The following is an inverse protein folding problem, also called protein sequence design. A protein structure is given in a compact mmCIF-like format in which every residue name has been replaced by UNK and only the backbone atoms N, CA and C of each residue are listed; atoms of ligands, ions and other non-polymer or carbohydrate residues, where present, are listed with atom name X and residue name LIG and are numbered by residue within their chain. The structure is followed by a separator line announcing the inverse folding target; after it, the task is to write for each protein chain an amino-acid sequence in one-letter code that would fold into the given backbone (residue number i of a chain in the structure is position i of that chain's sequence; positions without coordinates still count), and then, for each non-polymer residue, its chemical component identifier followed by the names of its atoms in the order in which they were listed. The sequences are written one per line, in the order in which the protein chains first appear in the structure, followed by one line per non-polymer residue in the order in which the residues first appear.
data_IF_032522335995
#
_entry.id   IF_032522335995
#
_cell.length_a   1.000
_cell.length_b   1.000
_cell.length_c   1.000
_cell.angle_alpha   90.00
_cell.angle_beta   90.00
_cell.angle_gamma   90.00
#
_symmetry.space_group_name_H-M   'P 1'
#
loop_
_entity.id
_entity.type
_entity.pdbx_description
1 polymer ?
#
# COMPACT_ATOMS: atom_id res chain seq x y z
N UNK A 1 10.78 -17.14 2.34
CA UNK A 1 11.32 -17.95 3.33
C UNK A 1 11.40 -19.46 2.84
N UNK A 2 12.61 -20.13 2.31
CA UNK A 2 12.01 -21.24 2.31
C UNK A 2 12.75 -21.97 3.74
N UNK A 3 11.66 -23.03 3.94
CA UNK A 3 11.29 -23.57 5.97
C UNK A 3 12.82 -24.30 5.63
N UNK A 4 13.72 -24.00 6.79
CA UNK A 4 15.09 -24.72 6.72
C UNK A 4 14.96 -26.48 6.81
N UNK A 5 15.40 -27.12 6.09
CA UNK A 5 15.52 -28.58 6.14
C UNK A 5 15.05 -29.25 7.54
N UNK A 6 13.83 -30.18 7.82
CA UNK A 6 13.36 -30.74 9.09
C UNK A 6 14.67 -31.13 9.60
N UNK A 7 14.92 -30.05 10.26
CA UNK A 7 15.96 -30.66 12.04
C UNK A 7 15.55 -31.12 13.22
N UNK A 8 15.67 -31.99 13.83
CA UNK A 8 15.05 -32.60 15.34
C UNK A 8 15.26 -31.07 16.57
N UNK A 9 16.40 -30.18 15.86
CA UNK A 9 16.70 -29.18 16.87
C UNK A 9 16.09 -27.62 16.60
N UNK A 10 14.90 -28.28 15.32
CA UNK A 10 14.11 -26.59 14.59
C UNK A 10 12.83 -26.82 15.24
N UNK A 11 11.68 -26.56 15.88
CA UNK A 11 10.70 -26.52 16.51
C UNK A 11 9.63 -24.91 15.55
N UNK A 12 8.52 -25.45 15.35
CA UNK A 12 7.71 -24.49 14.70
C UNK A 12 7.11 -23.35 15.18
N UNK A 13 7.76 -23.17 16.81
CA UNK A 13 7.35 -22.23 17.43
C UNK A 13 8.22 -21.32 17.20
N UNK A 14 9.56 -21.34 16.63
CA UNK A 14 10.22 -20.71 16.08
C UNK A 14 10.24 -20.16 14.77
N UNK A 15 9.51 -20.17 13.99
CA UNK A 15 8.46 -19.85 12.85
C UNK A 15 7.69 -19.38 12.88
N UNK A 16 6.82 -19.23 13.81
CA UNK A 16 5.31 -19.43 14.25
C UNK A 16 5.44 -17.49 13.81
N UNK A 17 4.35 -16.61 13.20
CA UNK A 17 4.04 -15.44 13.02
C UNK A 17 2.98 -15.55 14.31
N UNK A 18 3.34 -14.63 15.11
CA UNK A 18 2.39 -14.21 16.81
C UNK A 18 1.91 -12.82 16.17
N UNK A 19 2.52 -11.85 15.22
CA UNK A 19 2.01 -10.77 14.78
C UNK A 19 0.67 -10.34 14.74
N UNK A 20 -0.21 -9.50 15.73
CA UNK A 20 -1.27 -9.41 15.43
C UNK A 20 -1.83 -9.26 13.69
N UNK A 21 -2.92 -9.34 13.22
CA UNK A 21 -3.60 -9.48 11.54
C UNK A 21 -3.20 -8.02 11.06
N UNK A 22 -3.34 -6.86 12.32
CA UNK A 22 -3.67 -5.67 11.81
C UNK A 22 -2.35 -4.89 11.47
N UNK A 23 -0.86 -5.42 12.32
CA UNK A 23 0.36 -5.25 11.80
C UNK A 23 0.88 -6.19 11.72
N UNK A 24 0.74 -7.08 10.45
CA UNK A 24 1.51 -7.84 9.49
C UNK A 24 2.65 -6.87 8.63
N UNK A 25 3.44 -7.25 8.35
CA UNK A 25 4.05 -6.53 7.11
C UNK A 25 4.82 -7.58 6.53
N UNK A 26 4.76 -7.71 4.66
CA UNK A 26 5.15 -7.77 3.83
C UNK A 26 6.03 -8.78 4.05
N UNK A 27 7.18 -8.43 4.86
CA UNK A 27 8.12 -9.48 5.13
C UNK A 27 7.45 -10.80 5.82
N UNK A 28 6.51 -10.65 6.47
CA UNK A 28 5.44 -11.95 7.08
C UNK A 28 4.80 -12.23 6.33
N UNK A 29 4.03 -11.48 5.80
CA UNK A 29 3.06 -12.04 4.25
C UNK A 29 2.92 -11.23 3.42
N UNK A 30 3.57 -11.31 2.10
CA UNK A 30 3.84 -10.09 1.26
C UNK A 30 2.40 -9.28 0.57
N UNK A 31 1.89 -10.19 1.14
CA UNK A 31 0.24 -9.44 0.49
C UNK A 31 -0.61 -7.95 1.34
N UNK A 32 0.39 -8.07 2.51
CA UNK A 32 -0.38 -7.57 3.90
C UNK A 32 0.82 -6.00 3.96
N UNK A 33 0.36 -5.09 4.47
CA UNK A 33 1.15 -3.65 4.68
C UNK A 33 0.20 -3.62 5.98
N UNK A 34 0.95 -3.38 7.27
CA UNK A 34 0.48 -2.63 8.80
C UNK A 34 -0.07 -1.14 8.26
N UNK A 35 -0.06 -0.76 7.30
CA UNK A 35 -0.57 0.80 6.90
C UNK A 35 -1.67 0.94 6.15
N UNK A 36 -2.50 1.75 6.15
CA UNK A 36 -3.49 2.23 5.17
C UNK A 36 -3.28 3.43 4.27
N UNK A 37 -3.14 3.81 3.32
CA UNK A 37 -2.91 5.54 2.54
C UNK A 37 -3.73 6.27 1.89
N UNK A 38 -3.84 6.88 2.50
CA UNK A 38 -4.66 8.03 1.51
C UNK A 38 -4.03 8.25 0.35
N UNK A 39 -3.75 8.39 -0.97
CA UNK A 39 -3.18 9.07 -1.85
C UNK A 39 -3.83 10.40 -2.09
N UNK A 40 -3.12 11.49 -2.61
CA UNK A 40 -3.48 12.73 -2.46
C UNK A 40 -2.72 13.04 -3.50
N UNK A 41 -2.63 15.23 -4.15
CA UNK A 41 -1.71 15.64 -4.40
C UNK A 41 -0.76 16.73 -3.57
N UNK A 42 -0.09 17.05 -4.04
CA UNK A 42 1.10 17.86 -3.69
C UNK A 42 0.11 19.08 -2.37
N UNK A 43 -1.02 20.00 -2.94
CA UNK A 43 -1.51 21.26 -2.52
C UNK A 43 -2.29 20.23 -1.39
N UNK A 44 -3.04 19.39 -1.14
CA UNK A 44 -3.74 18.58 -0.79
C UNK A 44 -3.42 18.87 0.31
N UNK A 45 -1.90 17.34 0.13
CA UNK A 45 -1.64 17.22 1.58
C UNK A 45 -1.19 18.33 2.61
N UNK A 46 -0.77 19.54 2.02
CA UNK A 46 -0.76 20.81 3.27
C UNK A 46 -1.69 21.14 3.41
N UNK A 47 -2.84 21.32 2.99
CA UNK A 47 -4.68 21.32 3.56
C UNK A 47 -4.54 20.39 4.30
N UNK A 48 -4.40 18.71 4.16
CA UNK A 48 -4.91 17.68 5.20
C UNK A 48 -4.09 18.14 6.40
N UNK A 49 -2.54 18.27 6.53
CA UNK A 49 -1.99 18.39 7.75
C UNK A 49 -1.74 19.89 8.28
N UNK A 50 -2.42 20.97 7.86
CA UNK A 50 -2.72 22.75 8.41
C UNK A 50 -4.19 23.08 8.33
N UNK A 51 -4.66 22.09 8.73
CA UNK A 51 -6.06 22.58 8.77
C UNK A 51 -6.30 23.28 10.43
N UNK A 52 -6.81 24.50 10.23
CA UNK A 52 -6.71 25.41 11.52
C UNK A 52 -8.04 25.14 12.44
N UNK A 53 -8.96 24.83 11.61
CA UNK A 53 -10.32 24.61 12.49
C UNK A 53 -10.18 23.18 13.28
N UNK A 54 -8.98 22.35 13.44
CA UNK A 54 -8.81 20.66 14.52
C UNK A 54 -8.14 21.40 15.58
N UNK A 55 -7.19 22.31 15.73
CA UNK A 55 -6.19 22.81 16.34
C UNK A 55 -5.09 21.95 15.82
N UNK A 56 -3.80 22.57 16.83
CA UNK A 56 -2.47 22.06 16.80
C UNK A 56 -2.58 20.29 16.72
N UNK A 57 -1.23 19.48 15.97
CA UNK A 57 -1.20 18.59 16.01
C UNK A 57 -1.96 17.44 15.79
N UNK A 58 -2.90 17.91 14.88
CA UNK A 58 -3.96 17.18 13.95
C UNK A 58 -4.39 17.35 12.64
N UNK A 59 -4.62 16.53 12.14
CA UNK A 59 -5.24 16.87 10.60
C UNK A 59 -6.16 16.83 10.29
N UNK A 60 -6.85 16.72 8.55
CA UNK A 60 -8.00 16.39 8.53
C UNK A 60 -8.51 15.74 7.32
N UNK A 61 -9.31 14.48 7.06
CA UNK A 61 -9.46 13.97 5.71
C UNK A 61 -10.76 14.38 5.43
N UNK A 62 -11.26 15.00 4.79
CA UNK A 62 -12.46 15.11 4.40
C UNK A 62 -13.65 14.43 3.48
N UNK A 63 -14.18 13.80 3.83
CA UNK A 63 -15.18 12.69 3.45
C UNK A 63 -15.40 13.28 2.14
N UNK A 64 -15.38 12.35 0.98
CA UNK A 64 -15.81 12.66 -0.59
C UNK A 64 -16.59 11.63 -1.34
N UNK A 65 -17.48 12.20 -2.29
CA UNK A 65 -18.64 11.02 -2.78
C UNK A 65 -17.55 10.07 -3.91
N UNK A 66 -16.78 8.73 -4.06
CA UNK A 66 -16.24 8.29 -4.92
C UNK A 66 -16.40 8.18 -5.80
N UNK A 67 -15.52 9.01 -7.03
CA UNK A 67 -15.73 8.81 -8.72
C UNK A 67 -16.28 7.35 -9.45
N UNK A 68 -17.32 7.13 -9.13
CA UNK A 68 -17.83 5.96 -9.93
C UNK A 68 -18.47 6.23 -11.20
N UNK A 69 -18.06 5.83 -12.42
CA UNK A 69 -18.54 6.62 -13.20
C UNK A 69 -19.91 6.08 -13.75
N UNK A 70 -21.20 5.56 -13.40
CA UNK A 70 -22.02 5.22 -12.91
C UNK A 70 -23.14 4.93 -11.93
N UNK A 71 -23.91 5.41 -11.80
CA UNK A 71 -25.01 4.93 -10.69
C UNK A 71 -25.41 5.75 -9.72
N UNK A 72 -26.58 5.53 -8.78
CA UNK A 72 -27.04 6.03 -7.28
C UNK A 72 -26.52 6.44 -6.09
N UNK A 73 -25.07 6.04 -6.60
CA UNK A 73 -24.16 5.98 -5.06
C UNK A 73 -23.89 7.33 -4.78
N UNK A 74 -24.30 7.54 -3.64
CA UNK A 74 -24.09 8.84 -2.99
C UNK A 74 -23.59 8.96 -1.50
N UNK A 75 -23.15 7.68 -1.16
CA UNK A 75 -22.16 7.97 0.23
C UNK A 75 -21.27 8.82 0.16
N UNK A 76 -20.80 9.62 1.07
CA UNK A 76 -19.46 10.09 1.46
C UNK A 76 -18.73 9.48 2.13
N UNK A 77 -17.53 9.63 2.00
CA UNK A 77 -16.30 8.48 2.62
C UNK A 77 -15.13 9.06 2.46
N UNK A 78 -14.09 8.29 3.44
CA UNK A 78 -12.87 8.36 3.74
C UNK A 78 -12.21 7.21 2.69
N UNK A 79 -11.77 7.44 1.65
CA UNK A 79 -10.95 6.40 1.41
C UNK A 79 -9.67 6.18 1.52
N UNK A 80 -9.15 4.86 1.79
CA UNK A 80 -7.73 4.43 2.12
C UNK A 80 -7.65 3.35 1.17
N UNK A 81 -6.26 2.67 1.02
CA UNK A 81 -5.84 1.70 0.44
C UNK A 81 -4.84 0.95 1.05
N UNK A 82 -5.17 -0.44 0.94
CA UNK A 82 -3.81 -0.98 1.96
C UNK A 82 -3.08 -1.59 0.69
N UNK A 83 -1.91 -1.17 0.30
CA UNK A 83 -1.14 -2.13 -0.38
C UNK A 83 0.41 -1.94 0.31
N UNK A 84 1.42 -3.03 -0.39
CA UNK A 84 2.74 -2.49 -0.11
C UNK A 84 3.32 -1.15 -0.39
N UNK A 85 4.07 -0.79 0.08
CA UNK A 85 4.35 0.74 0.21
C UNK A 85 5.33 0.97 -1.57
N UNK A 86 6.21 -0.22 -1.64
CA UNK A 86 6.55 -0.76 -2.81
C UNK A 86 5.99 -0.73 -4.37
N UNK A 87 4.66 -0.74 -4.08
CA UNK A 87 3.57 -0.93 -5.09
C UNK A 87 2.55 0.54 -4.80
N UNK A 88 2.88 1.09 -4.18
CA UNK A 88 1.75 2.10 -4.14
C UNK A 88 1.83 2.81 -5.81
N UNK A 89 3.23 3.41 -6.60
CA UNK A 89 2.57 4.16 -7.32
C UNK A 89 2.13 4.06 -8.64
N UNK A 90 1.86 2.35 -8.48
CA UNK A 90 0.51 2.08 -9.52
C UNK A 90 -0.50 3.23 -9.41
N UNK A 91 -1.01 3.48 -8.62
CA UNK A 91 -2.00 4.52 -8.59
C UNK A 91 -2.40 5.45 -9.46
N UNK A 92 -0.95 6.13 -9.46
CA UNK A 92 -0.85 7.31 -10.48
C UNK A 92 -1.30 6.60 -11.87
N UNK A 93 -0.77 5.57 -12.64
CA UNK A 93 -1.28 4.90 -14.07
C UNK A 93 -2.31 4.35 -14.26
N UNK A 94 -3.29 4.13 -13.25
CA UNK A 94 -4.68 3.58 -13.37
C UNK A 94 -5.65 4.35 -14.08
N UNK A 95 -5.21 5.75 -14.50
CA UNK A 95 -6.31 6.54 -15.28
C UNK A 95 -5.24 7.90 -15.61
N UNK A 96 -5.86 8.18 -16.89
CA UNK A 96 -4.88 8.91 -17.21
C UNK A 96 -5.10 10.41 -16.21
N UNK A 97 -6.44 10.79 -15.56
CA UNK A 97 -6.29 11.72 -14.38
C UNK A 97 -5.38 11.71 -13.65
N UNK A 98 -5.53 10.60 -12.74
CA UNK A 98 -4.48 10.40 -12.00
C UNK A 98 -2.93 10.39 -12.35
N UNK A 99 -2.58 9.84 -13.49
CA UNK A 99 -1.55 10.54 -14.05
C UNK A 99 -0.94 11.93 -14.50
N UNK A 100 -2.29 12.42 -14.96
CA UNK A 100 -2.11 14.23 -16.09
C UNK A 100 -1.61 14.71 -14.01
N UNK A 101 -2.54 14.93 -12.96
CA UNK A 101 -2.74 14.78 -11.57
C UNK A 101 -1.33 14.74 -10.99
N UNK A 102 -0.38 14.05 -11.26
CA UNK A 102 0.75 13.18 -10.66
C UNK A 102 0.91 13.14 -9.29
N UNK A 103 -0.17 12.20 -8.95
CA UNK A 103 -0.33 12.01 -7.33
C UNK A 103 0.53 10.82 -6.92
N UNK A 104 1.64 11.82 -6.89
CA UNK A 104 2.84 11.40 -5.90
C UNK A 104 2.79 11.18 -4.49
N UNK A 105 1.91 11.77 -4.44
CA UNK A 105 1.61 12.59 -2.58
C UNK A 105 0.87 11.14 -1.59
N UNK A 106 0.85 10.99 -0.55
CA UNK A 106 0.09 10.25 0.19
C UNK A 106 0.68 10.01 1.22
N UNK A 107 -0.25 9.11 2.58
CA UNK A 107 -0.35 9.54 3.81
C UNK A 107 -0.72 8.47 4.32
N UNK A 108 0.52 7.63 4.90
CA UNK A 108 0.11 6.31 5.45
C UNK A 108 0.13 6.33 6.92
N UNK A 109 -1.03 5.79 7.58
CA UNK A 109 -1.72 5.52 8.94
C UNK A 109 -1.18 4.00 9.13
N UNK A 110 -1.18 3.37 10.85
CA UNK A 110 -1.47 2.56 11.14
C UNK A 110 -2.59 2.22 10.72
N UNK A 111 -2.72 0.69 10.58
CA UNK A 111 -4.08 0.37 10.06
C UNK A 111 -4.84 -0.17 11.02
N UNK A 112 -4.02 -0.64 12.60
CA UNK A 112 -4.90 -0.71 13.72
C UNK A 112 -5.34 0.33 14.67
N UNK A 113 -4.68 1.44 14.24
CA UNK A 113 -4.92 2.88 14.58
C UNK A 113 -6.32 3.35 13.91
N UNK A 114 -6.36 3.00 12.61
CA UNK A 114 -7.60 3.71 11.60
C UNK A 114 -8.67 2.57 12.16
N UNK A 115 -8.47 1.11 12.28
CA UNK A 115 -9.52 0.19 13.00
C UNK A 115 -10.35 0.94 13.51
N UNK A 116 -9.63 1.06 14.36
CA UNK A 116 -10.09 1.80 15.88
C UNK A 116 -10.90 2.88 15.81
N UNK A 117 -10.53 3.98 14.96
CA UNK A 117 -11.21 5.07 14.01
C UNK A 117 -12.34 4.55 13.84
N UNK A 118 -12.80 3.71 13.08
CA UNK A 118 -14.20 2.77 12.47
C UNK A 118 -13.73 2.64 10.95
N UNK A 119 -12.75 2.62 10.08
CA UNK A 119 -12.40 2.35 8.65
C UNK A 119 -12.14 0.78 8.86
N UNK A 120 -13.26 0.57 7.29
CA UNK A 120 -13.60 -0.96 7.54
C UNK A 120 -12.71 -1.12 6.28
N UNK A 121 -12.50 -2.60 5.80
CA UNK A 121 -12.14 -3.25 4.33
C UNK A 121 -13.70 -3.08 3.49
N UNK A 122 -13.31 -2.70 2.20
CA UNK A 122 -14.86 -2.38 1.58
C UNK A 122 -15.29 -4.14 1.15
N UNK A 123 -16.71 -4.54 0.51
CA UNK A 123 -17.01 -5.52 0.13
C UNK A 123 -17.15 -5.39 -1.10
N UNK A 124 -16.22 -5.89 -2.13
CA UNK A 124 -16.03 -6.34 -3.16
C UNK A 124 -17.35 -6.77 -3.99
N UNK A 125 -18.13 -5.98 -4.74
CA UNK A 125 -19.18 -6.85 -5.48
C UNK A 125 -19.43 -6.36 -7.12
N UNK A 126 -19.61 -7.67 -7.61
CA UNK A 126 -19.81 -7.77 -9.15
C UNK A 126 -21.04 -6.33 -9.37
N UNK A 127 -21.38 -6.26 -10.61
CA UNK A 127 -22.34 -5.10 -10.97
C UNK A 127 -23.92 -5.54 -10.84
N UNK A 128 -24.33 -7.03 -10.65
CA UNK A 128 -25.58 -7.45 -9.84
C UNK A 128 -25.67 -7.35 -8.60
N UNK A 129 -24.99 -7.57 -7.58
CA UNK A 129 -25.00 -7.43 -6.21
C UNK A 129 -24.70 -5.93 -5.77
N UNK A 130 -23.76 -5.48 -6.43
CA UNK A 130 -24.17 -3.62 -6.18
C UNK A 130 -25.13 -3.09 -6.04
N UNK A 131 -25.64 -3.42 -7.64
CA UNK A 131 -26.81 -2.91 -8.18
C UNK A 131 -27.95 -3.36 -6.52
N UNK A 132 -27.95 -4.40 -6.38
CA UNK A 132 -29.07 -4.90 -5.27
C UNK A 132 -28.89 -4.49 -3.67
N UNK A 133 -27.37 -3.98 -3.90
CA UNK A 133 -26.99 -3.33 -2.12
C UNK A 133 -27.95 -1.42 -2.46
N UNK A 134 -27.30 -1.25 -3.42
CA UNK A 134 -27.76 0.50 -3.81
C UNK A 134 -29.75 0.23 -3.77
N UNK A 135 -29.76 -0.73 -4.27
CA UNK A 135 -31.62 -0.62 -4.00
C UNK A 135 -32.32 -1.21 -2.84
N UNK A 136 -31.30 -1.85 -1.94
CA UNK A 136 -32.04 -2.16 -0.53
C UNK A 136 -31.74 -1.06 0.23
N UNK A 137 -30.64 -0.10 0.12
CA UNK A 137 -30.58 1.24 0.82
C UNK A 137 -31.46 1.71 0.08
N UNK A 138 -32.12 2.04 -0.63
CA UNK A 138 -33.32 3.00 -1.40
C UNK A 138 -34.78 2.47 -0.60
N UNK A 139 -34.95 0.92 -1.38
CA UNK A 139 -35.59 0.39 -0.23
C UNK A 139 -36.23 0.36 1.46
N UNK A 140 -34.86 0.28 1.67
CA UNK A 140 -35.11 0.27 3.44
C UNK A 140 -35.20 1.79 3.65
N UNK A 141 -34.82 2.98 3.20
CA UNK A 141 -35.22 4.42 3.36
C UNK A 141 -36.28 4.88 3.10
N UNK A 142 -37.56 4.09 2.16
CA UNK A 142 -38.39 4.43 1.27
C UNK A 142 -40.14 3.36 2.02
N UNK A 143 -39.77 2.32 2.83
CA UNK A 143 -40.32 1.26 2.92
C UNK A 143 -41.33 1.53 4.51
N UNK A 144 -42.27 1.19 4.56
CA UNK A 144 -42.98 1.13 5.97
C UNK A 144 -42.75 -0.21 6.50
N UNK A 145 -41.90 -0.45 7.59
CA UNK A 145 -41.93 -1.84 7.98
C UNK A 145 -42.56 -2.14 9.32
N UNK A 146 -43.44 -2.83 9.40
CA UNK A 146 -44.47 -2.97 10.69
C UNK A 146 -43.74 -3.06 11.92
N UNK A 147 -42.46 -4.24 11.75
CA UNK A 147 -41.58 -4.55 12.81
C UNK A 147 -40.30 -3.62 12.96
N UNK A 148 -40.54 -3.07 14.01
CA UNK A 148 -40.03 -1.72 14.48
C UNK A 148 -38.22 -2.24 14.85
N UNK A 149 -38.53 -3.14 15.09
CA UNK A 149 -36.53 -3.98 15.61
C UNK A 149 -36.81 -4.76 13.97
N UNK A 150 -37.39 -5.10 13.49
CA UNK A 150 -36.53 -5.51 12.41
C UNK A 150 -36.47 -4.28 11.37
N UNK A 151 -36.50 -3.66 11.14
CA UNK A 151 -36.84 -2.19 10.30
C UNK A 151 -35.52 -1.24 10.75
N UNK A 152 -35.11 -1.48 12.11
CA UNK A 152 -33.85 -0.56 12.88
C UNK A 152 -32.54 -1.55 12.40
N UNK A 153 -32.94 -2.74 12.32
CA UNK A 153 -31.85 -4.16 12.07
C UNK A 153 -31.57 -3.59 10.73
N UNK A 154 -32.60 -3.75 9.95
CA UNK A 154 -32.49 -3.58 8.27
C UNK A 154 -31.55 -2.06 7.96
N UNK A 155 -32.07 -1.00 8.33
CA UNK A 155 -31.92 0.32 8.91
C UNK A 155 -29.97 0.53 8.91
N UNK A 156 -29.64 -0.28 10.16
CA UNK A 156 -28.70 -0.22 10.69
C UNK A 156 -27.30 -1.15 9.52
N UNK A 157 -28.12 -2.62 9.49
CA UNK A 157 -27.24 -2.96 8.08
C UNK A 157 -26.64 -2.44 6.86
N UNK A 158 -28.06 -1.72 6.18
CA UNK A 158 -28.12 -1.25 5.12
C UNK A 158 -26.86 0.15 5.19
N UNK A 159 -27.25 0.96 5.99
CA UNK A 159 -25.99 2.08 6.39
C UNK A 159 -24.90 1.73 6.21
N UNK A 160 -24.43 0.51 7.16
CA UNK A 160 -22.81 0.04 7.09
C UNK A 160 -22.53 -0.50 6.10
N UNK A 161 -23.46 -1.39 5.44
CA UNK A 161 -22.78 -2.16 3.98
C UNK A 161 -22.94 -0.77 2.84
N UNK A 162 -23.93 0.05 2.55
CA UNK A 162 -23.92 0.55 1.72
C UNK A 162 -22.48 1.59 1.14
N UNK A 163 -21.89 1.94 2.15
CA UNK A 163 -20.53 2.98 2.18
C UNK A 163 -20.06 2.40 1.86
N UNK A 164 -19.68 0.97 2.41
CA UNK A 164 -18.45 0.03 2.10
C UNK A 164 -18.74 -1.04 0.71
N UNK A 165 -19.67 -0.70 -0.03
CA UNK A 165 -19.92 -1.27 -1.12
C UNK A 165 -18.60 -0.36 -2.28
N UNK A 166 -17.58 -1.68 -3.67
CA UNK A 166 -17.33 -1.23 -4.30
C UNK A 166 -17.04 -2.43 -5.23
N UNK A 167 -16.84 -1.96 -6.67
CA UNK A 167 -17.08 -2.75 -7.83
C UNK A 167 -16.13 -3.09 -8.06
N UNK A 168 -16.47 -4.72 -8.28
CA UNK A 168 -15.03 -6.04 -8.18
C UNK A 168 -14.25 -5.74 -9.33
N UNK A 169 -14.25 -4.78 -10.47
CA UNK A 169 -13.61 -4.30 -11.90
C UNK A 169 -13.48 -5.48 -12.87
N UNK A 170 -13.90 -6.64 -12.41
CA UNK A 170 -13.86 -7.71 -13.59
C UNK A 170 -13.58 -7.23 -14.87
N UNK A 171 -14.68 -6.66 -15.28
CA UNK A 171 -14.86 -6.44 -17.12
C UNK A 171 -14.31 -5.16 -17.37
N UNK A 172 -12.85 -4.20 -17.10
CA UNK A 172 -12.21 -3.22 -16.94
C UNK A 172 -10.49 -4.10 -17.26
N UNK A 173 -10.62 -3.59 -18.37
CA UNK A 173 -8.96 -4.15 -19.11
C UNK A 173 -7.72 -3.52 -18.26
N UNK A 174 -8.06 -2.81 -17.27
CA UNK A 174 -7.22 -2.33 -16.27
C UNK A 174 -6.98 -3.41 -15.36
N UNK A 175 -7.83 -4.47 -15.42
CA UNK A 175 -8.16 -5.24 -14.51
C UNK A 175 -7.11 -5.31 -13.48
N UNK A 176 -7.60 -4.71 -11.95
CA UNK A 176 -7.27 -4.66 -10.93
C UNK A 176 -7.19 -5.76 -9.67
N UNK A 177 -6.29 -5.31 -8.85
CA UNK A 177 -6.12 -5.69 -7.00
C UNK A 177 -6.22 -7.59 -7.09
N UNK A 178 -5.64 -7.64 -7.34
CA UNK A 178 -4.73 -9.01 -6.48
C UNK A 178 -4.42 -9.23 -4.67
N UNK A 179 -3.68 -7.75 -4.84
CA UNK A 179 -3.12 -6.95 -3.31
C UNK A 179 -3.77 -6.24 -3.08
N UNK A 180 -4.28 -5.22 -3.53
CA UNK A 180 -4.58 -3.73 -3.35
C UNK A 180 -6.11 -4.29 -2.78
N UNK A 181 -6.53 -3.97 -1.54
CA UNK A 181 -7.55 -3.64 -0.70
C UNK A 181 -8.37 -1.85 -0.43
N UNK A 182 -9.41 -2.16 -0.81
CA UNK A 182 -10.01 -0.81 -0.44
C UNK A 182 -10.71 -0.37 1.16
N UNK A 183 -10.46 0.64 1.61
CA UNK A 183 -10.70 0.53 2.83
C UNK A 183 -11.58 1.78 2.70
N UNK A 184 -12.97 2.10 3.65
CA UNK A 184 -13.62 3.17 3.80
C UNK A 184 -13.90 3.62 5.19
N UNK A 185 -14.00 5.02 5.41
CA UNK A 185 -14.56 4.97 7.03
C UNK A 185 -15.84 6.00 6.15
N UNK A 186 -17.09 5.54 6.41
CA UNK A 186 -18.20 6.50 6.69
C UNK A 186 -18.51 7.08 7.63
N UNK A 187 -18.69 8.57 7.70
CA UNK A 187 -18.91 9.24 8.72
C UNK A 187 -20.23 9.11 9.51
N UNK A 188 -20.29 8.49 10.64
CA UNK A 188 -21.69 8.00 10.82
C UNK A 188 -22.48 9.74 11.48
N UNK A 189 -21.85 10.31 11.28
CA UNK A 189 -22.63 12.10 11.32
C UNK A 189 -22.19 13.07 10.06
N UNK A 190 -23.35 13.66 10.05
CA UNK A 190 -23.25 14.51 8.34
C UNK A 190 -22.87 15.12 8.28
N UNK A 191 -21.82 16.25 7.54
CA UNK A 191 -20.76 15.46 7.25
C UNK A 191 -19.34 15.89 7.59
N UNK A 192 -18.86 14.99 8.46
CA UNK A 192 -17.67 15.05 9.12
C UNK A 192 -16.25 14.31 8.33
N UNK A 193 -15.17 14.61 8.16
CA UNK A 193 -14.32 13.80 7.66
C UNK A 193 -13.52 12.62 8.93
N UNK A 194 -12.40 12.27 8.76
CA UNK A 194 -11.61 11.85 9.54
C UNK A 194 -10.85 12.97 10.21
N UNK A 195 -10.86 13.61 11.52
CA UNK A 195 -9.96 13.80 11.96
C UNK A 195 -8.83 12.93 12.48
N UNK A 196 -7.70 13.09 12.80
CA UNK A 196 -6.87 12.66 13.02
C UNK A 196 -5.48 12.98 13.54
N UNK A 197 -4.97 12.55 14.88
CA UNK A 197 -3.46 12.73 15.36
C UNK A 197 -2.71 12.76 15.35
N UNK A 198 -1.22 13.83 14.31
CA UNK A 198 -0.02 13.22 13.87
C UNK A 198 0.78 12.19 14.00
N UNK A 199 0.55 11.64 15.80
CA UNK A 199 0.84 10.66 16.07
C UNK A 199 0.43 8.85 15.11
N UNK A 200 -0.59 9.38 14.46
CA UNK A 200 -1.33 8.11 13.96
C UNK A 200 -0.53 7.96 12.43
N UNK A 201 0.23 9.06 11.98
CA UNK A 201 1.29 8.91 10.70
C UNK A 201 2.17 8.22 10.54
N UNK A 202 2.46 7.24 9.66
CA UNK A 202 3.81 6.52 10.00
C UNK A 202 4.53 6.41 8.87
N UNK A 203 3.77 6.97 7.50
CA UNK A 203 4.49 6.97 6.31
C UNK A 203 4.00 8.66 6.06
N UNK A 204 4.40 9.10 4.99
CA UNK A 204 4.45 10.42 4.37
C UNK A 204 4.99 9.84 2.75
N UNK A 205 4.38 9.24 1.91
CA UNK A 205 4.91 9.77 0.12
C UNK A 205 5.01 10.89 -0.05
N UNK A 206 6.16 11.70 -0.65
CA UNK A 206 6.37 12.85 -1.16
C UNK A 206 7.90 12.66 -1.91
N UNK A 207 8.24 13.75 -3.25
CA UNK A 207 9.41 14.24 -3.93
C UNK A 207 10.34 14.43 -2.24
N UNK A 208 11.45 14.31 -2.44
CA UNK A 208 12.53 14.68 -2.00
C UNK A 208 12.64 16.35 -1.70
N UNK A 209 12.48 16.83 -2.47
CA UNK A 209 12.28 18.39 -2.76
C UNK A 209 11.17 19.05 -1.92
N UNK A 210 10.09 18.14 -1.81
CA UNK A 210 8.95 18.45 -0.89
C UNK A 210 9.02 18.16 0.72
N UNK A 211 10.12 17.11 1.25
CA UNK A 211 10.00 16.64 2.19
C UNK A 211 9.63 18.02 3.76
N UNK A 212 11.07 18.73 3.30
CA UNK A 212 11.16 19.97 4.81
C UNK A 212 9.87 20.66 4.69
N UNK A 213 9.17 21.04 3.53
CA UNK A 213 7.87 22.08 4.32
C UNK A 213 6.94 21.17 4.91
N UNK A 214 6.75 19.80 4.92
CA UNK A 214 5.94 18.68 5.68
C UNK A 214 6.38 18.49 6.74
N UNK A 215 8.09 18.59 6.57
CA UNK A 215 8.85 18.68 8.57
C UNK A 215 8.08 19.52 9.19
N UNK A 216 8.07 20.91 8.38
CA UNK A 216 7.97 22.15 9.36
C UNK A 216 6.54 21.78 9.79
N UNK A 217 5.55 21.89 8.96
CA UNK A 217 3.93 21.42 9.36
C UNK A 217 3.98 20.66 10.63
N UNK A 218 4.58 19.34 11.07
CA UNK A 218 4.59 17.70 11.80
C UNK A 218 5.68 18.58 12.98
N UNK A 219 6.44 19.19 12.76
CA UNK A 219 7.25 19.63 13.82
C UNK A 219 8.44 18.11 14.07
N UNK A 220 7.57 18.46 15.72
CA UNK A 220 8.60 16.74 16.22
C UNK A 220 7.90 15.78 16.18
N UNK A 221 6.81 15.74 15.91
CA UNK A 221 5.93 14.08 15.06
C UNK A 221 6.91 14.01 13.68
N UNK A 222 7.47 14.40 13.26
CA UNK A 222 8.08 14.15 11.86
C UNK A 222 9.37 13.41 11.94
N UNK A 223 9.78 13.11 13.43
CA UNK A 223 10.70 12.04 13.92
C UNK A 223 10.39 10.78 13.68
N UNK A 224 8.88 10.55 13.77
CA UNK A 224 8.22 9.23 14.16
C UNK A 224 7.64 8.71 12.31
N UNK A 225 7.82 9.70 11.78
CA UNK A 225 7.45 9.11 10.50
C UNK A 225 8.46 8.98 9.17
N UNK A 226 8.04 7.82 8.23
CA UNK A 226 9.20 7.57 7.42
C UNK A 226 8.25 8.11 6.54
N UNK A 227 9.88 9.20 5.61
CA UNK A 227 9.20 9.92 4.19
C UNK A 227 9.87 8.84 2.68
N UNK A 228 8.91 8.71 1.95
CA UNK A 228 8.48 7.32 1.14
C UNK A 228 9.04 7.93 -0.48
N UNK A 229 9.83 7.57 -1.10
CA UNK A 229 9.77 7.56 -2.85
C UNK A 229 9.00 6.41 -3.35
N UNK A 230 7.99 6.04 -3.16
CA UNK A 230 6.97 5.02 -3.26
C UNK A 230 6.87 4.75 -4.92
N UNK A 231 7.24 5.56 -6.30
CA UNK A 231 7.47 5.69 -7.36
C UNK A 231 8.80 5.02 -7.71
N UNK A 232 10.26 5.11 -7.07
CA UNK A 232 11.63 5.37 -7.30
C UNK A 232 11.09 3.33 -8.02
N UNK A 233 10.91 2.60 -6.47
CA UNK A 233 10.50 0.78 -6.12
C UNK A 233 10.01 0.85 -7.63
N UNK A 234 8.83 0.96 -7.50
CA UNK A 234 7.75 0.72 -8.55
C UNK A 234 8.40 0.94 -10.06
N UNK A 235 8.91 2.00 -10.22
CA UNK A 235 9.21 1.81 -11.75
C UNK A 235 10.35 1.24 -12.17
N UNK A 236 11.24 1.06 -10.70
CA UNK A 236 12.11 0.10 -10.85
C UNK A 236 11.59 -1.90 -11.86
N UNK A 237 10.60 -2.02 -10.65
CA UNK A 237 9.77 -3.42 -10.73
C UNK A 237 9.42 -3.38 -12.38
N UNK A 238 8.58 -2.38 -12.70
CA UNK A 238 8.14 -2.77 -13.61
C UNK A 238 8.60 -2.19 -15.33
N UNK A 239 9.58 -1.36 -14.87
CA UNK A 239 10.68 -1.65 -16.02
C UNK A 239 11.45 -3.00 -15.97
N UNK A 240 11.94 -3.77 -15.04
CA UNK A 240 12.29 -4.81 -14.99
C UNK A 240 11.59 -5.85 -15.81
N UNK A 241 10.04 -6.11 -15.22
CA UNK A 241 8.91 -6.92 -15.82
C UNK A 241 8.63 -6.39 -17.31
N UNK A 242 8.81 -5.55 -17.71
CA UNK A 242 8.64 -4.85 -18.74
C UNK A 242 9.54 -5.48 -19.89
N UNK A 243 10.96 -5.36 -19.52
CA UNK A 243 11.88 -5.49 -20.40
C UNK A 243 11.69 -7.18 -20.85
N UNK A 244 11.64 -8.04 -19.58
CA UNK A 244 11.48 -9.10 -19.87
C UNK A 244 10.77 -9.99 -21.14
N UNK A 245 9.38 -9.11 -20.99
CA UNK A 245 8.57 -9.32 -21.70
C UNK A 245 8.81 -8.92 -23.33
N UNK A 246 9.77 -8.07 -23.39
CA UNK A 246 10.43 -7.48 -24.48
C UNK A 246 11.71 -8.66 -25.00
N UNK A 247 12.01 -9.14 -24.11
CA UNK A 247 13.33 -9.90 -24.43
C UNK A 247 12.69 -11.28 -25.01
N UNK A 248 11.25 -11.83 -25.15
CA UNK A 248 10.70 -12.31 -26.05
C UNK A 248 10.49 -13.02 -27.15
N UNK A 249 11.03 -11.61 -27.81
CA UNK A 249 10.72 -10.97 -29.56
C UNK A 249 12.11 -11.60 -29.80
N UNK A 250 12.27 -12.77 -30.44
CA UNK A 250 13.28 -13.06 -31.58
C UNK A 250 12.74 -12.81 -33.15
N UNK A 251 13.17 -11.75 -33.31
CA UNK A 251 12.50 -11.74 -35.23
C UNK A 251 13.66 -12.96 -35.67
N UNK A 252 12.63 -14.01 -36.48
CA UNK A 252 13.20 -14.97 -37.59
C UNK A 252 14.76 -14.31 -38.07
N UNK A 253 15.39 -15.22 -38.16
CA UNK A 253 16.60 -14.89 -38.97
C UNK A 253 16.53 -14.28 -40.51
N UNK A 254 17.30 -13.21 -40.54
CA UNK A 254 18.20 -12.64 -41.52
C UNK A 254 17.27 -13.19 -42.87
N UNK A 255 16.51 -12.53 -43.55
CA UNK A 255 16.16 -12.71 -45.07
C UNK A 255 15.95 -10.93 -45.52
N UNK A 256 17.52 -10.45 -45.88
CA UNK A 256 17.41 -9.60 -45.96
C UNK A 256 18.00 -9.19 -47.71
N UNK A 257 17.97 -9.16 -49.00
CA UNK A 257 18.95 -9.57 -49.46
C UNK A 257 19.85 -9.02 -50.79
N UNK A 258 19.46 -7.75 -49.76
CA UNK A 258 20.34 -6.67 -49.97
C UNK A 258 21.61 -6.52 -49.27
N UNK A 259 23.02 -6.26 -49.69
CA UNK A 259 23.96 -5.93 -48.46
C UNK A 259 23.98 -4.32 -47.55
N UNK A 260 23.57 -3.78 -48.48
CA UNK A 260 23.25 -2.53 -47.68
C UNK A 260 22.35 -1.88 -46.46
N UNK A 261 20.92 -2.56 -46.46
CA UNK A 261 19.73 -3.34 -45.69
C UNK A 261 20.09 -3.78 -44.67
N UNK A 262 21.21 -4.81 -44.90
CA UNK A 262 21.52 -5.58 -44.10
C UNK A 262 23.04 -5.65 -43.24
N UNK A 263 23.33 -4.06 -43.90
CA UNK A 263 24.58 -3.73 -43.07
C UNK A 263 23.86 -2.24 -41.75
N UNK A 264 22.86 -1.97 -42.50
CA UNK A 264 21.80 -1.13 -41.53
C UNK A 264 21.12 -2.04 -40.79
N UNK A 265 20.35 -2.77 -40.67
CA UNK A 265 19.93 -3.79 -39.90
C UNK A 265 21.09 -4.32 -38.40
N UNK A 266 22.14 -4.71 -38.72
CA UNK A 266 23.45 -4.86 -38.22
C UNK A 266 23.71 -3.62 -37.42
N UNK A 267 23.78 -2.44 -38.03
CA UNK A 267 24.32 -1.24 -37.27
C UNK A 267 23.24 -1.33 -36.07
N UNK A 268 22.07 -1.03 -36.43
CA UNK A 268 20.64 -1.06 -35.60
C UNK A 268 20.61 -2.05 -34.71
N UNK A 269 20.79 -3.20 -34.49
CA UNK A 269 20.82 -4.51 -34.06
C UNK A 269 22.04 -4.15 -33.02
N UNK A 270 23.72 -3.83 -33.33
CA UNK A 270 24.88 -3.22 -33.04
C UNK A 270 24.12 -2.25 -31.78
N UNK A 271 23.74 -1.30 -32.65
CA UNK A 271 23.63 -0.13 -31.37
C UNK A 271 22.55 -0.65 -29.79
N UNK A 272 21.14 -1.33 -30.64
CA UNK A 272 20.15 -1.84 -29.78
C UNK A 272 21.13 -2.88 -28.73
N UNK A 273 22.22 -3.58 -29.05
CA UNK A 273 23.18 -4.35 -28.39
C UNK A 273 23.87 -3.77 -27.09
N UNK A 274 24.46 -2.80 -27.77
CA UNK A 274 25.23 -1.90 -26.80
C UNK A 274 24.78 -0.90 -25.77
N UNK A 275 23.24 -0.61 -26.12
CA UNK A 275 22.80 0.35 -25.25
C UNK A 275 22.41 -1.22 -24.35
N UNK A 276 21.47 -1.69 -24.86
CA UNK A 276 21.48 -3.44 -23.67
C UNK A 276 22.54 -3.82 -22.87
N UNK A 277 23.66 -3.46 -23.53
CA UNK A 277 24.70 -4.05 -22.06
C UNK A 277 24.87 -3.32 -21.33
N UNK A 278 25.03 -1.82 -21.76
CA UNK A 278 25.64 -0.15 -20.97
C UNK A 278 24.30 -0.31 -19.98
N UNK A 279 22.47 -0.91 -20.00
CA UNK A 279 22.17 -1.29 -19.25
C UNK A 279 22.11 -2.05 -18.22
N UNK A 280 22.65 -3.51 -18.44
CA UNK A 280 22.88 -4.35 -17.95
C UNK A 280 23.91 -4.27 -17.31
N UNK A 281 24.79 -3.36 -17.20
CA UNK A 281 25.74 -3.10 -16.70
C UNK A 281 25.28 -2.11 -14.96
N UNK A 282 24.61 -1.16 -15.63
CA UNK A 282 23.96 -0.07 -14.84
C UNK A 282 22.69 -1.74 -13.77
N UNK A 283 22.09 -2.40 -14.66
CA UNK A 283 21.66 -2.79 -13.50
C UNK A 283 22.64 -4.19 -12.89
N UNK A 284 23.52 -4.36 -12.69
CA UNK A 284 24.70 -5.12 -12.38
C UNK A 284 25.12 -4.62 -11.09
N UNK A 285 25.13 -2.73 -10.97
CA UNK A 285 25.08 -2.09 -9.75
C UNK A 285 24.13 -2.37 -8.86
N UNK A 286 22.57 -2.16 -9.75
CA UNK A 286 21.60 -2.34 -8.46
C UNK A 286 21.56 -3.69 -7.82
N UNK A 287 21.94 -4.89 -8.58
CA UNK A 287 22.11 -6.31 -7.65
C UNK A 287 23.19 -6.13 -7.51
N UNK A 288 24.46 -5.40 -6.95
CA UNK A 288 25.31 -5.55 -6.33
C UNK A 288 24.79 -4.77 -5.39
N UNK A 289 23.96 -3.41 -5.15
CA UNK A 289 23.12 -3.20 -3.90
C UNK A 289 22.39 -4.07 -3.07
N UNK A 290 21.48 -4.88 -4.07
CA UNK A 290 20.59 -6.32 -3.31
C UNK A 290 21.37 -7.11 -3.26
N UNK A 291 22.95 -7.49 -3.72
CA UNK A 291 23.63 -8.45 -2.85
C UNK A 291 24.16 -8.37 -2.34
N UNK A 292 24.70 -6.78 -1.94
CA UNK A 292 25.10 -6.44 -0.69
C UNK A 292 24.78 -5.95 0.35
N UNK A 293 23.51 -6.39 0.82
CA UNK A 293 22.50 -6.34 2.61
C UNK A 293 23.62 -7.28 3.32
N UNK A 294 24.22 -8.15 2.70
CA UNK A 294 25.29 -8.88 3.91
C UNK A 294 25.53 -8.33 5.08
N UNK A 295 26.81 -7.08 4.75
CA UNK A 295 27.32 -6.17 5.52
C UNK A 295 26.24 -5.52 6.38
N UNK A 296 24.87 -4.95 5.70
CA UNK A 296 23.82 -4.90 7.11
C UNK A 296 23.44 -5.83 7.88
N UNK A 297 22.79 -6.80 7.32
CA UNK A 297 21.87 -7.94 7.41
C UNK A 297 22.87 -8.77 8.48
N UNK A 298 24.41 -8.75 8.55
CA UNK A 298 24.83 -9.13 9.23
C UNK A 298 25.30 -8.23 10.20
N UNK A 299 25.27 -7.12 10.54
CA UNK A 299 25.67 -6.25 11.22
C UNK A 299 24.03 -6.21 12.28
N UNK A 300 23.04 -6.36 11.09
CA UNK A 300 21.58 -6.38 12.39
C UNK A 300 21.73 -7.92 13.08
N UNK A 301 21.85 -8.83 12.33
CA UNK A 301 22.03 -10.07 12.77
C UNK A 301 22.85 -10.14 13.98
N UNK A 302 24.27 -9.88 13.96
CA UNK A 302 24.83 -9.80 15.15
C UNK A 302 24.14 -9.02 16.43
N UNK A 303 23.81 -7.70 16.02
CA UNK A 303 22.96 -6.97 16.85
C UNK A 303 22.15 -7.54 17.60
N UNK A 304 21.21 -8.42 17.09
CA UNK A 304 19.88 -9.19 17.93
C UNK A 304 20.75 -10.33 18.59
N UNK A 305 22.07 -11.23 18.05
CA UNK A 305 23.03 -11.98 18.84
C UNK A 305 23.71 -11.67 20.33
N UNK A 306 23.81 -10.55 19.81
CA UNK A 306 24.19 -9.80 21.17
C UNK A 306 23.22 -9.52 22.49
N UNK A 307 22.08 -8.59 21.90
CA UNK A 307 20.88 -8.53 22.22
C UNK A 307 20.39 -10.05 23.25
N UNK A 308 20.05 -11.27 22.32
CA UNK A 308 19.95 -12.21 22.74
C UNK A 308 20.50 -12.96 23.75
N UNK A 309 21.96 -12.63 23.65
CA UNK A 309 23.37 -13.02 24.68
C UNK A 309 23.14 -12.41 25.81
N UNK A 310 22.71 -10.84 25.89
CA UNK A 310 22.55 -10.30 26.80
C UNK A 310 21.19 -10.55 28.06
N UNK A 311 20.25 -10.82 27.02
CA UNK A 311 18.31 -11.14 27.71
C UNK A 311 19.11 -12.45 28.43
N UNK A 312 19.82 -14.11 27.96
CA UNK A 312 19.76 -14.72 28.54
C UNK A 312 20.80 -14.77 29.57
N UNK A 313 21.67 -14.06 29.96
CA UNK A 313 22.58 -13.36 30.74
C UNK A 313 22.16 -13.12 32.19
N UNK A 314 20.70 -12.11 31.61
CA UNK A 314 19.79 -11.54 32.65
C UNK A 314 18.83 -12.61 33.39
N UNK A 315 18.46 -13.16 32.47
CA UNK A 315 17.54 -14.73 32.59
C UNK A 315 18.09 -15.21 33.79
N UNK A 316 19.92 -16.23 33.64
CA UNK A 316 20.44 -16.79 34.30
C UNK A 316 20.84 -15.71 35.91
N UNK A 317 20.62 -14.60 35.44
CA UNK A 317 20.65 -14.06 36.92
C UNK A 317 19.71 -14.17 37.53
N UNK A 318 18.43 -13.84 36.89
CA UNK A 318 17.66 -13.25 37.85
C UNK A 318 16.90 -15.15 38.33
N UNK A 319 16.95 -15.95 37.98
CA UNK A 319 16.74 -17.42 38.14
C UNK A 319 17.63 -18.12 38.97
N UNK A 320 19.20 -17.12 39.21
CA UNK A 320 20.38 -18.08 40.55
C UNK A 320 19.99 -16.58 41.56
N UNK A 321 19.26 -16.32 41.26
CA UNK A 321 18.96 -15.31 42.50
C UNK A 321 17.42 -15.29 42.85
N UNK A 322 16.62 -16.19 42.29
CA UNK A 322 15.40 -16.77 42.56
C UNK A 322 15.44 -18.41 43.72
N UNK A 323 16.93 -18.58 43.69
CA UNK A 323 17.08 -20.35 43.80
C UNK A 323 17.79 -19.60 45.05
N UNK A 324 18.04 -18.40 45.98
CA UNK A 324 19.09 -18.10 47.04
C UNK A 324 17.87 -17.70 47.58
N UNK A 325 16.36 -17.69 47.39
CA UNK A 325 15.50 -17.22 48.46
C UNK A 325 14.58 -18.69 49.22
#
# INVERSE_FOLDING_TARGET
MSLPPYNSSVYWKEYEIDTPTFDLAPVEKPDMSPFLFHMTGKNQILSILSDEEIGEGNGFLKACIPESNEGKYNASVVCFTESPTFALDFFRYRSFRRWSDNQMFGIGFSKSALVKAGVRPCVYADDELKTNIINLKYYVENLEIENENFAKCLQTLSDRLYPLTTPLLENFASQGFMWEREWRLCPTEKPEGLSFPFESIRIICCPASEENEIKEILGDHSRNINFVRSWKEYNEVVDYLTKRKSDLYIPDSVTAPHEQERLEDLKEQLNKHKSLFNKLSGYREVIERFENPSESLDVSIKEIEDSIAQIDQSIRKIESSARKI
#
